data_IF_175903130813
#
_entry.id   IF_175903130813
#
_cell.length_a   1.000
_cell.length_b   1.000
_cell.length_c   1.000
_cell.angle_alpha   90.00
_cell.angle_beta   90.00
_cell.angle_gamma   90.00
#
_symmetry.space_group_name_H-M   'P 1'
#
loop_
_entity.id
_entity.type
_entity.pdbx_description
1 polymer ?
#
# COMPACT_ATOMS: atom_id res chain seq x y z
N UNK A 1 -8.37 3.37 25.99
CA UNK A 1 -9.05 2.38 26.14
C UNK A 1 -8.13 1.25 26.79
N UNK A 2 -6.91 0.64 26.14
CA UNK A 2 -6.08 0.20 26.50
C UNK A 2 -5.73 -0.22 27.89
N UNK A 3 -5.66 0.95 28.64
CA UNK A 3 -5.17 1.38 30.14
C UNK A 3 -6.28 1.24 31.19
N UNK A 4 -7.48 0.71 30.87
CA UNK A 4 -8.60 0.75 31.74
C UNK A 4 -8.43 1.78 32.40
N UNK A 5 -9.33 2.08 33.74
CA UNK A 5 -9.19 2.66 35.03
C UNK A 5 -8.61 2.70 36.26
N UNK A 6 -8.06 2.97 36.87
CA UNK A 6 -7.22 2.89 38.65
C UNK A 6 -8.47 3.20 39.77
N UNK A 7 -8.34 1.70 40.38
CA UNK A 7 -9.29 1.44 41.69
C UNK A 7 -8.56 2.29 42.78
N UNK A 8 -9.20 2.54 44.00
CA UNK A 8 -8.83 3.46 45.40
C UNK A 8 -8.71 2.26 46.16
N UNK A 9 -7.33 2.61 46.88
CA UNK A 9 -7.63 2.03 48.13
C UNK A 9 -7.44 2.91 49.45
N UNK A 10 -8.03 3.06 50.06
CA UNK A 10 -8.22 3.61 51.42
C UNK A 10 -7.00 3.40 52.40
N UNK A 11 -6.04 3.35 53.13
CA UNK A 11 -5.33 2.96 53.86
C UNK A 11 -4.92 3.71 55.14
N UNK A 12 -5.40 3.08 56.21
CA UNK A 12 -4.60 4.11 57.66
C UNK A 12 -3.86 3.00 58.54
N UNK A 13 -3.13 4.16 58.85
CA UNK A 13 -1.98 3.66 59.70
C UNK A 13 -1.86 4.47 60.85
N UNK A 14 -0.87 3.57 61.96
CA UNK A 14 -0.91 4.44 63.53
C UNK A 14 0.42 5.22 63.24
N UNK A 15 0.30 6.01 64.58
CA UNK A 15 1.79 6.50 64.36
C UNK A 15 3.10 6.33 64.00
N UNK A 16 3.15 5.01 64.25
CA UNK A 16 4.49 4.45 63.96
C UNK A 16 4.91 3.71 62.68
N UNK A 17 3.70 4.33 62.26
CA UNK A 17 3.63 3.63 60.78
C UNK A 17 3.09 2.52 60.20
N UNK A 18 2.33 1.45 61.07
CA UNK A 18 2.14 0.08 60.79
C UNK A 18 0.52 0.69 60.31
N UNK A 19 0.37 -0.46 59.08
CA UNK A 19 -0.81 -0.21 58.77
C UNK A 19 -2.05 -1.02 59.06
N UNK A 20 -3.04 -0.40 59.86
CA UNK A 20 -4.15 -0.28 61.14
C UNK A 20 -5.41 -0.90 60.20
N UNK A 21 -5.51 -0.51 58.91
CA UNK A 21 -6.56 -0.55 58.61
C UNK A 21 -6.60 -0.56 56.52
N UNK A 22 -7.04 -1.60 55.84
CA UNK A 22 -7.23 -1.73 54.76
C UNK A 22 -8.79 -1.49 54.00
N UNK A 23 -9.24 -0.49 53.13
CA UNK A 23 -10.75 -1.05 52.76
C UNK A 23 -10.44 -0.44 51.09
N UNK A 24 -10.93 -1.18 50.10
CA UNK A 24 -11.38 -0.75 48.70
C UNK A 24 -12.31 -0.22 48.94
N UNK A 25 -12.10 1.26 48.27
CA UNK A 25 -12.74 1.99 47.95
C UNK A 25 -13.49 2.17 46.60
N UNK A 26 -12.89 1.77 45.42
CA UNK A 26 -13.38 1.57 44.19
C UNK A 26 -12.70 0.56 43.51
N UNK A 27 -12.99 -0.39 42.91
CA UNK A 27 -12.27 -1.97 42.55
C UNK A 27 -12.01 -1.11 41.17
N UNK A 28 -10.60 -1.18 40.48
CA UNK A 28 -10.04 -1.24 39.05
C UNK A 28 -10.83 -1.58 38.04
N UNK A 29 -11.05 -0.69 37.01
CA UNK A 29 -11.80 -1.18 35.79
C UNK A 29 -10.64 -1.99 34.86
N UNK A 30 -10.58 -3.08 34.21
CA UNK A 30 -9.87 -3.11 33.18
C UNK A 30 -9.78 -3.22 32.21
N UNK A 31 -8.61 -3.07 31.02
CA UNK A 31 -8.56 -2.11 29.61
C UNK A 31 -9.51 -2.73 29.38
N UNK A 32 -10.22 -2.76 27.76
CA UNK A 32 -10.49 -3.30 26.88
C UNK A 32 -9.51 -3.96 25.93
N UNK A 33 -10.15 -5.13 25.52
CA UNK A 33 -9.62 -5.70 24.19
C UNK A 33 -9.61 -4.99 23.22
N UNK A 34 -8.87 -5.05 22.18
CA UNK A 34 -8.55 -4.54 21.22
C UNK A 34 -8.57 -6.00 19.93
N UNK A 35 -9.21 -6.20 18.64
CA UNK A 35 -9.21 -6.88 17.92
C UNK A 35 -8.51 -6.28 16.62
N UNK A 36 -7.04 -7.11 15.98
CA UNK A 36 -7.14 -6.06 14.98
C UNK A 36 -7.13 -6.69 13.77
N UNK A 37 -7.17 -6.10 12.29
CA UNK A 37 -7.61 -7.07 11.27
C UNK A 37 -6.21 -7.69 10.46
N UNK A 38 -5.40 -7.58 11.08
CA UNK A 38 -3.95 -8.31 11.03
C UNK A 38 -3.87 -9.66 11.17
N UNK A 39 -3.68 -10.14 9.91
CA UNK A 39 -3.75 -12.21 9.95
C UNK A 39 -2.22 -12.08 10.38
N UNK A 40 -1.99 -12.92 11.79
CA UNK A 40 -0.66 -12.89 12.17
C UNK A 40 0.28 -13.83 10.99
N UNK A 41 -0.40 -15.04 10.93
CA UNK A 41 0.51 -15.48 9.45
C UNK A 41 1.16 -15.21 8.40
N UNK A 42 0.08 -14.16 7.78
CA UNK A 42 0.79 -12.67 6.29
C UNK A 42 1.53 -12.84 7.09
N UNK A 43 1.34 -11.86 8.27
CA UNK A 43 2.03 -10.54 9.09
C UNK A 43 3.60 -11.03 9.19
N UNK A 44 3.77 -12.12 9.68
CA UNK A 44 4.87 -13.28 9.66
C UNK A 44 5.89 -13.52 8.33
N UNK A 45 4.83 -13.84 7.54
CA UNK A 45 5.28 -14.30 6.53
C UNK A 45 6.19 -13.29 5.69
N UNK A 46 5.44 -12.16 5.95
CA UNK A 46 5.70 -10.92 5.32
C UNK A 46 6.76 -10.35 5.88
N UNK A 47 6.94 -10.01 6.78
CA UNK A 47 8.37 -10.12 7.95
C UNK A 47 9.62 -10.75 7.72
N UNK A 48 9.21 -11.95 6.82
CA UNK A 48 10.64 -13.25 7.01
C UNK A 48 10.68 -12.65 5.55
N UNK A 49 9.57 -12.33 4.54
CA UNK A 49 10.36 -12.28 2.98
C UNK A 49 11.29 -11.00 3.08
N UNK A 50 10.84 -10.15 4.16
CA UNK A 50 11.45 -9.03 4.27
C UNK A 50 12.36 -9.21 4.53
N UNK A 51 12.85 -9.47 5.94
CA UNK A 51 14.28 -10.19 6.14
C UNK A 51 15.01 -10.53 5.64
N UNK A 52 14.57 -11.88 4.57
CA UNK A 52 15.41 -12.35 3.84
C UNK A 52 15.95 -11.56 2.51
N UNK A 53 14.78 -10.67 1.84
CA UNK A 53 15.60 -9.94 0.47
C UNK A 53 15.68 -8.26 0.75
N UNK A 54 15.40 -7.72 1.42
CA UNK A 54 15.73 -6.30 1.97
C UNK A 54 16.41 -5.96 3.04
N UNK A 55 17.29 -5.05 2.74
CA UNK A 55 17.91 -4.16 3.94
C UNK A 55 16.35 -3.24 4.35
N UNK A 56 16.20 -2.86 3.87
CA UNK A 56 15.30 -2.03 4.42
C UNK A 56 14.32 -1.81 3.03
N UNK A 57 12.95 -1.39 3.78
CA UNK A 57 11.73 -1.78 3.06
C UNK A 57 10.38 -1.86 3.84
N UNK A 58 8.86 -2.21 3.12
CA UNK A 58 7.80 -2.29 3.91
C UNK A 58 7.24 -3.38 2.96
N UNK A 59 6.38 -3.87 3.67
CA UNK A 59 5.76 -4.56 2.82
C UNK A 59 4.05 -4.19 3.29
N UNK A 60 2.75 -4.23 2.30
CA UNK A 60 1.28 -4.13 2.67
C UNK A 60 0.39 -4.94 1.84
N UNK A 61 -0.45 -5.73 2.73
CA UNK A 61 -1.42 -6.24 1.80
C UNK A 61 -3.04 -5.94 2.90
N UNK A 62 -3.77 -6.06 1.68
CA UNK A 62 -4.96 -5.37 2.21
C UNK A 62 -5.79 -6.67 1.36
N UNK A 63 -7.66 -6.61 2.33
CA UNK A 63 -8.29 -6.84 1.97
C UNK A 63 -9.17 -6.28 0.94
N UNK A 64 -9.00 -6.32 -0.54
CA UNK A 64 -9.82 -4.90 -1.37
C UNK A 64 -11.16 -5.16 -1.64
N UNK A 65 -11.99 -6.06 -0.83
CA UNK A 65 -13.55 -6.08 -0.67
C UNK A 65 -13.81 -5.10 0.23
N UNK A 66 -12.80 -5.34 1.79
CA UNK A 66 -13.44 -4.16 2.64
C UNK A 66 -12.58 -3.45 3.43
N UNK A 67 -11.15 -3.55 2.64
CA UNK A 67 -10.10 -2.41 3.32
C UNK A 67 -9.35 -2.70 4.67
N UNK A 68 -9.55 -3.90 5.12
CA UNK A 68 -9.11 -4.53 6.22
C UNK A 68 -7.25 -4.93 5.77
N UNK A 69 -6.54 -4.35 7.04
CA UNK A 69 -5.23 -4.35 6.60
C UNK A 69 -4.72 -6.15 7.65
N UNK A 70 -4.36 -6.83 6.56
CA UNK A 70 -3.76 -7.96 6.41
C UNK A 70 -2.73 -7.87 7.46
N UNK A 71 -1.59 -7.04 6.71
CA UNK A 71 -0.55 -7.61 6.76
C UNK A 71 0.52 -5.69 6.84
N UNK A 72 0.74 -4.87 7.78
CA UNK A 72 1.98 -4.08 7.73
C UNK A 72 3.11 -3.85 8.04
N UNK A 73 3.58 -5.04 7.19
CA UNK A 73 5.12 -4.92 7.90
C UNK A 73 6.34 -3.67 7.16
N UNK A 74 6.86 -3.31 8.20
CA UNK A 74 8.47 -2.92 8.02
C UNK A 74 9.73 -3.24 8.60
N UNK A 75 10.61 -2.76 7.58
CA UNK A 75 12.17 -3.61 7.87
C UNK A 75 12.88 -2.51 7.44
N UNK A 76 14.17 -2.75 8.80
CA UNK A 76 14.16 -3.06 9.47
C UNK A 76 13.49 -3.13 10.67
N UNK A 77 13.33 -4.00 11.69
CA UNK A 77 12.54 -3.83 13.42
C UNK A 77 13.33 -3.91 14.27
N UNK A 78 12.42 -4.03 15.36
CA UNK A 78 13.65 -4.27 16.52
C UNK A 78 12.06 -5.04 17.63
N UNK A 79 13.06 -5.85 18.48
CA UNK A 79 11.93 -6.43 19.64
C UNK A 79 11.11 -5.43 20.91
N UNK A 80 10.09 -5.24 20.62
CA UNK A 80 9.90 -4.17 21.32
C UNK A 80 9.91 -4.48 22.65
N UNK A 81 10.30 -6.05 23.54
CA UNK A 81 9.90 -6.17 24.64
C UNK A 81 11.19 -5.80 25.51
N UNK A 82 12.19 -5.00 24.65
CA UNK A 82 13.55 -4.13 24.92
C UNK A 82 13.00 -3.29 25.48
N UNK A 83 12.02 -2.24 25.30
CA UNK A 83 10.90 -1.41 26.30
C UNK A 83 10.23 -1.68 27.23
N UNK A 84 10.07 -3.01 27.75
CA UNK A 84 9.15 -3.40 28.93
C UNK A 84 10.33 -3.96 29.95
N UNK A 85 10.05 -3.46 31.25
CA UNK A 85 9.81 -2.03 31.86
C UNK A 85 10.13 -0.58 31.16
N UNK A 86 11.37 -0.39 30.68
CA UNK A 86 12.30 -0.17 30.13
C UNK A 86 13.30 -0.34 29.53
N UNK A 87 13.71 0.24 28.53
CA UNK A 87 14.85 0.16 27.65
C UNK A 87 16.65 0.67 28.30
N UNK A 88 17.45 0.17 28.22
CA UNK A 88 18.67 0.78 28.96
C UNK A 88 18.90 1.75 27.63
N UNK A 89 20.23 2.96 27.72
CA UNK A 89 20.53 3.99 27.73
C UNK A 89 21.72 3.38 26.02
N UNK A 90 22.08 2.48 26.28
CA UNK A 90 23.12 2.11 25.38
C UNK A 90 21.96 1.21 24.47
N UNK A 91 21.22 0.60 24.69
CA UNK A 91 20.11 0.11 23.38
C UNK A 91 19.14 1.43 22.69
N UNK A 92 18.52 1.81 23.38
CA UNK A 92 18.07 3.04 22.89
C UNK A 92 19.18 4.00 21.95
N UNK A 93 20.20 4.30 21.98
CA UNK A 93 21.18 4.70 21.07
C UNK A 93 21.66 4.24 19.91
N UNK A 94 21.42 2.52 20.25
CA UNK A 94 21.93 1.48 19.49
C UNK A 94 20.54 1.86 18.08
N UNK A 95 19.41 1.72 18.60
CA UNK A 95 18.26 2.09 17.49
C UNK A 95 18.46 3.19 17.00
N UNK A 96 18.55 4.49 17.88
CA UNK A 96 18.64 5.66 17.34
C UNK A 96 19.96 5.97 16.38
N UNK A 97 20.92 5.40 16.61
CA UNK A 97 22.34 5.62 15.58
C UNK A 97 22.15 4.50 14.77
N UNK A 98 21.30 3.84 14.30
CA UNK A 98 21.49 2.67 13.39
C UNK A 98 21.22 3.11 11.95
N UNK A 99 21.75 3.10 10.84
CA UNK A 99 21.85 4.07 9.80
C UNK A 99 20.78 3.50 8.65
N UNK A 100 20.06 2.61 9.27
CA UNK A 100 19.13 1.41 8.92
C UNK A 100 17.59 2.10 9.06
N UNK A 101 17.76 3.09 10.27
CA UNK A 101 16.42 3.64 11.00
C UNK A 101 15.48 2.26 11.54
N UNK A 102 15.20 1.68 12.24
CA UNK A 102 14.51 0.65 12.36
C UNK A 102 13.40 0.78 13.10
N UNK A 103 13.24 2.12 13.59
CA UNK A 103 12.22 3.03 14.31
C UNK A 103 11.79 3.71 13.51
N UNK A 104 11.88 3.44 12.35
CA UNK A 104 10.87 4.23 11.29
C UNK A 104 10.10 2.98 10.63
N UNK A 105 8.42 3.57 10.94
CA UNK A 105 7.56 2.57 10.27
C UNK A 105 7.23 2.72 8.91
N UNK A 106 8.21 2.11 7.69
CA UNK A 106 7.76 2.16 6.73
C UNK A 106 7.06 2.15 5.83
N UNK A 107 6.03 1.15 6.30
CA UNK A 107 4.77 1.36 5.81
C UNK A 107 3.56 2.14 5.42
N UNK A 108 3.89 2.98 6.45
CA UNK A 108 2.63 4.21 6.81
C UNK A 108 3.05 5.53 6.41
N UNK A 109 4.50 5.90 7.64
CA UNK A 109 4.92 6.72 7.74
C UNK A 109 6.19 7.20 6.72
N UNK A 110 6.64 6.35 5.35
CA UNK A 110 7.51 6.95 4.75
C UNK A 110 6.63 6.66 3.39
N UNK A 111 7.09 7.97 2.26
CA UNK A 111 6.91 8.13 1.10
C UNK A 111 7.83 7.97 0.08
N UNK A 112 7.80 7.23 -0.91
CA UNK A 112 8.68 7.38 -1.74
C UNK A 112 8.04 7.61 -3.22
N UNK A 113 8.74 8.20 -4.11
CA UNK A 113 8.36 8.47 -5.69
C UNK A 113 7.99 6.79 -6.06
N UNK A 114 6.79 6.23 -6.37
CA UNK A 114 6.15 5.33 -7.05
C UNK A 114 6.78 4.61 -8.11
N UNK A 115 7.42 5.45 -9.34
CA UNK A 115 8.38 5.06 -10.18
C UNK A 115 6.63 4.74 -11.19
N UNK A 116 7.68 3.28 -11.83
CA UNK A 116 6.22 2.68 -13.13
C UNK A 116 4.93 2.09 -11.96
N UNK A 117 5.09 2.01 -11.27
CA UNK A 117 3.57 1.48 -10.24
C UNK A 117 2.36 2.47 -10.37
N UNK A 118 2.74 3.49 -10.67
CA UNK A 118 2.04 5.06 -10.83
C UNK A 118 1.61 4.65 -12.39
N UNK A 119 2.13 4.52 -13.53
CA UNK A 119 1.39 4.23 -14.65
C UNK A 119 0.26 3.43 -14.80
N UNK A 120 -0.47 2.78 -13.94
CA UNK A 120 -1.91 2.23 -13.12
C UNK A 120 -2.88 3.75 -13.11
N UNK A 121 -2.50 4.34 -12.73
CA UNK A 121 -3.65 5.63 -12.73
C UNK A 121 -3.59 6.69 -14.05
N UNK A 122 -1.93 6.44 -14.71
CA UNK A 122 -2.24 7.40 -15.95
C UNK A 122 -2.83 7.04 -16.88
N UNK A 123 -2.30 5.81 -16.90
CA UNK A 123 -3.41 4.53 -17.74
C UNK A 123 -5.39 4.42 -17.92
N UNK A 124 -5.54 4.81 -16.69
CA UNK A 124 -7.09 4.88 -16.15
C UNK A 124 -7.32 6.11 -16.52
N UNK A 125 -6.49 7.00 -16.30
CA UNK A 125 -6.85 8.76 -16.89
C UNK A 125 -6.97 8.60 -18.35
N UNK A 126 -6.21 8.18 -18.98
CA UNK A 126 -6.17 8.36 -20.80
C UNK A 126 -6.84 7.52 -21.11
N UNK A 127 -7.38 6.63 -20.73
CA UNK A 127 -8.89 5.62 -20.88
C UNK A 127 -10.22 6.23 -20.52
N UNK A 128 -9.94 6.60 -19.43
CA UNK A 128 -11.39 6.95 -18.76
C UNK A 128 -11.77 8.54 -19.67
N UNK A 129 -10.42 9.44 -19.93
CA UNK A 129 -10.72 10.53 -20.32
C UNK A 129 -10.76 10.81 -21.98
N UNK A 130 -10.88 9.53 -22.12
CA UNK A 130 -11.12 8.76 -23.66
C UNK A 130 -9.79 9.46 -24.39
N UNK A 131 -8.52 10.21 -23.97
CA UNK A 131 -7.43 10.60 -24.69
C UNK A 131 -6.73 9.90 -25.73
N UNK A 132 -6.97 8.31 -25.19
CA UNK A 132 -6.33 6.82 -25.95
C UNK A 132 -7.63 6.50 -25.66
N UNK A 133 -7.65 5.07 -26.95
CA UNK A 133 -8.57 4.13 -27.13
C UNK A 133 -7.57 2.99 -27.13
N UNK A 134 -7.95 1.34 -26.75
CA UNK A 134 -7.02 0.73 -26.73
C UNK A 134 -6.26 0.09 -27.56
N UNK A 135 -6.83 0.11 -29.43
CA UNK A 135 -6.36 0.56 -30.22
C UNK A 135 -5.29 1.02 -30.59
N UNK A 136 -5.20 2.11 -30.26
CA UNK A 136 -4.11 3.23 -29.89
C UNK A 136 -2.64 2.95 -29.82
N UNK A 137 -1.71 3.44 -30.84
CA UNK A 137 -0.59 3.05 -30.80
C UNK A 137 0.58 3.50 -30.53
N UNK A 138 1.60 3.78 -29.91
CA UNK A 138 2.68 4.81 -30.15
C UNK A 138 3.87 3.91 -29.27
N UNK A 139 4.49 5.01 -30.53
CA UNK A 139 6.36 4.71 -30.24
C UNK A 139 7.07 4.07 -28.96
N UNK A 140 7.13 2.94 -28.56
CA UNK A 140 8.30 2.54 -27.27
C UNK A 140 9.70 2.34 -27.99
N UNK A 141 10.46 3.96 -28.21
CA UNK A 141 11.69 3.95 -28.72
C UNK A 141 12.61 4.34 -27.43
N UNK A 142 13.72 4.00 -27.67
CA UNK A 142 15.05 4.31 -26.87
C UNK A 142 14.37 6.00 -25.97
N UNK A 143 14.10 7.06 -26.55
CA UNK A 143 14.13 7.81 -26.06
C UNK A 143 13.22 9.04 -26.94
N UNK A 144 12.97 9.98 -25.96
CA UNK A 144 12.00 10.88 -27.15
C UNK A 144 11.96 12.30 -26.95
N UNK A 145 12.11 13.60 -27.65
CA UNK A 145 12.26 14.43 -27.40
C UNK A 145 11.05 15.63 -26.32
N UNK A 146 11.08 15.96 -25.15
CA UNK A 146 10.40 16.78 -24.76
C UNK A 146 10.93 18.28 -24.42
N UNK A 147 10.65 19.41 -25.19
CA UNK A 147 11.14 20.93 -25.27
C UNK A 147 12.41 20.91 -25.54
N UNK A 148 13.26 21.21 -24.76
CA UNK A 148 14.51 21.11 -24.33
C UNK A 148 15.41 19.80 -24.37
N UNK A 149 14.80 19.07 -23.22
CA UNK A 149 14.99 17.55 -22.88
C UNK A 149 15.25 16.39 -23.00
N UNK A 150 15.93 15.74 -23.31
CA UNK A 150 16.07 14.20 -24.10
C UNK A 150 15.17 13.32 -22.96
N UNK A 151 14.16 12.58 -22.85
CA UNK A 151 13.63 11.75 -22.04
C UNK A 151 14.01 10.24 -22.09
N UNK A 152 14.40 9.80 -21.33
CA UNK A 152 15.29 8.35 -21.79
C UNK A 152 14.24 7.58 -21.27
N UNK A 153 14.05 5.97 -22.05
CA UNK A 153 13.47 4.73 -21.82
C UNK A 153 14.07 4.02 -20.81
N UNK A 154 13.74 3.10 -19.85
CA UNK A 154 15.02 2.09 -19.07
C UNK A 154 15.30 1.07 -20.31
N UNK A 155 14.36 0.80 -21.32
CA UNK A 155 15.16 0.07 -21.95
C UNK A 155 15.47 0.48 -23.66
N UNK A 156 16.59 0.08 -23.67
CA UNK A 156 17.38 1.17 -24.81
C UNK A 156 17.76 0.06 -26.25
N UNK A 157 16.30 -0.99 -26.49
CA UNK A 157 16.11 -1.05 -27.79
C UNK A 157 15.00 -0.85 -28.24
N UNK A 158 14.36 -0.27 -29.71
CA UNK A 158 13.45 0.16 -30.48
C UNK A 158 12.46 -1.14 -29.94
N UNK A 159 10.82 -0.61 -29.49
CA UNK A 159 10.01 -1.85 -29.49
C UNK A 159 8.83 -1.86 -30.71
N UNK A 160 9.22 -0.72 -31.22
CA UNK A 160 8.21 0.20 -32.29
C UNK A 160 6.96 0.27 -31.40
N UNK A 161 5.57 0.47 -32.56
CA UNK A 161 4.71 0.77 -31.75
C UNK A 161 3.68 -0.30 -30.80
N UNK A 162 3.52 0.43 -29.58
CA UNK A 162 2.66 -0.32 -28.77
C UNK A 162 1.64 -0.17 -28.37
N UNK A 163 0.49 -1.06 -28.20
CA UNK A 163 -0.86 -0.63 -27.45
C UNK A 163 -0.91 -0.59 -25.99
N UNK A 164 -1.83 -0.44 -25.28
CA UNK A 164 -1.54 0.44 -23.88
C UNK A 164 -1.42 -1.22 -23.23
N UNK A 165 -2.32 -2.44 -23.42
CA UNK A 165 -1.15 -3.42 -22.47
C UNK A 165 -0.01 -3.92 -22.92
N UNK A 166 0.33 -3.78 -23.96
CA UNK A 166 1.57 -3.86 -24.00
C UNK A 166 2.60 -2.76 -24.08
N UNK A 167 2.32 -1.71 -23.84
CA UNK A 167 3.47 -0.58 -22.52
C UNK A 167 3.28 -0.93 -21.44
N UNK A 168 2.14 -1.27 -21.17
CA UNK A 168 2.04 -1.55 -19.31
C UNK A 168 2.91 -2.85 -19.50
N UNK A 169 2.95 -4.04 -19.77
CA UNK A 169 2.87 -5.27 -19.96
C UNK A 169 4.74 -5.48 -19.88
N UNK A 170 5.38 -4.44 -20.82
CA UNK A 170 6.94 -3.82 -21.16
C UNK A 170 7.11 -2.35 -19.98
N UNK A 171 6.22 -1.81 -18.94
CA UNK A 171 6.60 -0.91 -18.58
C UNK A 171 7.30 0.50 -19.52
N UNK A 172 7.02 0.64 -20.81
CA UNK A 172 7.94 1.25 -21.93
C UNK A 172 7.53 3.28 -21.40
N UNK A 173 8.32 3.52 -20.84
CA UNK A 173 8.61 4.77 -20.87
C UNK A 173 8.07 5.97 -21.44
N UNK A 174 8.94 5.90 -22.97
CA UNK A 174 8.25 6.72 -24.14
C UNK A 174 7.03 7.00 -24.17
N UNK A 175 6.41 5.45 -24.06
CA UNK A 175 4.84 5.54 -24.66
C UNK A 175 3.83 6.35 -23.54
N UNK A 176 4.42 6.28 -22.00
CA UNK A 176 3.62 6.65 -21.32
C UNK A 176 4.04 8.74 -21.02
N UNK A 177 4.94 8.68 -21.18
CA UNK A 177 5.46 10.10 -21.50
C UNK A 177 4.39 10.64 -23.19
N UNK A 178 4.53 10.34 -24.22
CA UNK A 178 4.15 10.68 -24.92
C UNK A 178 2.32 10.99 -24.93
N UNK A 179 1.59 9.22 -24.19
CA UNK A 179 0.27 9.31 -23.47
C UNK A 179 0.14 10.27 -22.61
N UNK A 180 0.84 10.44 -21.26
CA UNK A 180 0.98 11.74 -20.42
C UNK A 180 0.97 13.23 -21.03
N UNK A 181 1.59 13.25 -22.21
CA UNK A 181 1.48 14.94 -22.49
C UNK A 181 -0.20 14.92 -23.10
N UNK A 182 -0.52 13.44 -23.98
CA UNK A 182 -1.85 13.96 -24.69
C UNK A 182 -2.67 13.73 -23.58
N UNK A 183 -2.70 13.33 -22.51
CA UNK A 183 -3.93 13.27 -21.21
C UNK A 183 -3.80 14.59 -20.42
N UNK A 184 -2.59 15.47 -20.69
CA UNK A 184 -2.51 16.58 -19.42
C UNK A 184 -2.56 16.05 -18.07
N UNK A 185 -1.97 17.08 -17.08
CA UNK A 185 -1.55 16.87 -15.91
C UNK A 185 -3.37 17.08 -15.13
N UNK A 186 -4.58 17.41 -15.87
CA UNK A 186 -5.74 17.88 -15.02
C UNK A 186 -6.45 16.14 -14.55
N UNK A 187 -6.82 15.49 -16.04
CA UNK A 187 -7.30 14.08 -15.77
C UNK A 187 -6.46 13.01 -15.00
N UNK A 188 -4.65 12.95 -14.83
CA UNK A 188 -3.88 12.37 -14.32
C UNK A 188 -4.17 12.41 -12.44
N UNK A 189 -4.11 13.91 -12.46
CA UNK A 189 -4.08 14.18 -10.54
C UNK A 189 -5.56 14.02 -10.26
N UNK A 190 -6.48 13.95 -10.83
CA UNK A 190 -8.13 13.88 -10.46
C UNK A 190 -8.30 12.12 -10.57
N UNK A 191 -7.47 11.43 -11.34
CA UNK A 191 -7.16 9.95 -11.08
C UNK A 191 -6.58 9.55 -9.93
N UNK A 192 -5.28 9.95 -9.73
CA UNK A 192 -5.21 9.68 -8.80
C UNK A 192 -5.53 10.05 -7.58
N UNK A 193 -6.05 11.13 -7.28
CA UNK A 193 -6.68 11.47 -5.84
C UNK A 193 -8.05 10.46 -5.85
N UNK A 194 -8.62 10.39 -7.39
CA UNK A 194 -10.02 9.50 -6.88
C UNK A 194 -9.54 8.17 -6.37
N UNK A 195 -7.83 7.60 -6.57
CA UNK A 195 -7.34 6.24 -5.98
C UNK A 195 -7.30 6.20 -4.95
N UNK A 196 -6.89 7.55 -4.38
CA UNK A 196 -6.58 7.56 -2.67
C UNK A 196 -5.30 7.99 -2.41
N UNK A 197 -4.18 8.16 -3.29
CA UNK A 197 -3.06 9.00 -3.58
C UNK A 197 -2.96 10.35 -3.03
N UNK A 198 -2.69 10.90 -2.40
CA UNK A 198 -2.40 12.09 -1.60
C UNK A 198 -2.97 12.99 -0.19
N UNK A 199 -3.74 11.77 0.29
CA UNK A 199 -4.41 11.56 1.76
C UNK A 199 -4.65 10.24 1.98
N UNK A 200 -4.44 10.82 3.61
CA UNK A 200 -4.07 9.72 4.80
C UNK A 200 -5.37 8.29 4.47
N UNK A 201 -4.77 7.25 4.51
CA UNK A 201 -5.98 6.15 4.13
C UNK A 201 -6.58 6.15 5.29
N UNK A 202 -6.41 6.42 6.66
CA UNK A 202 -7.36 6.89 7.85
C UNK A 202 -7.36 5.68 8.82
N UNK A 203 -5.45 5.29 9.10
CA UNK A 203 -5.65 4.24 10.32
C UNK A 203 -5.45 5.11 11.32
N UNK A 204 -6.01 4.55 12.77
CA UNK A 204 -5.87 4.93 14.00
C UNK A 204 -3.73 4.87 14.71
N UNK A 205 -3.12 5.16 13.77
CA UNK A 205 -1.98 5.10 14.03
C UNK A 205 -1.41 6.32 13.75
N UNK A 206 -0.43 7.22 14.43
CA UNK A 206 0.41 8.24 14.67
C UNK A 206 1.07 8.57 13.53
N UNK A 207 1.37 9.84 12.77
CA UNK A 207 2.47 9.69 11.69
C UNK A 207 2.11 9.12 10.43
N UNK A 208 1.18 9.22 10.32
CA UNK A 208 0.55 8.37 8.95
C UNK A 208 0.98 9.57 7.84
N UNK A 209 1.80 9.13 6.86
CA UNK A 209 2.04 10.05 6.12
C UNK A 209 0.93 10.35 4.77
N UNK A 210 0.71 11.58 4.19
CA UNK A 210 -0.04 12.18 3.09
C UNK A 210 0.25 11.84 1.94
N UNK A 211 1.54 11.22 1.39
CA UNK A 211 2.12 11.51 0.70
C UNK A 211 1.98 12.75 -0.44
N UNK A 212 2.29 12.77 -1.39
CA UNK A 212 2.11 14.02 -2.37
C UNK A 212 1.60 13.55 -4.10
N UNK A 213 0.55 14.21 -4.79
CA UNK A 213 0.09 14.69 -5.74
C UNK A 213 0.67 15.95 -6.17
N UNK A 214 1.90 16.12 -7.21
CA UNK A 214 1.96 17.46 -7.17
C UNK A 214 0.95 18.32 -8.50
N UNK A 215 0.36 19.26 -7.68
CA UNK A 215 -0.38 20.04 -8.57
C UNK A 215 0.02 21.68 -9.14
N UNK A 216 -0.87 22.84 -9.86
CA UNK A 216 -0.74 23.87 -10.13
C UNK A 216 -0.33 24.45 -9.06
N UNK A 217 -0.64 24.62 -7.89
CA UNK A 217 -0.49 25.35 -6.92
C UNK A 217 0.21 24.95 -6.24
N UNK A 218 0.73 23.71 -5.81
CA UNK A 218 2.27 22.84 -5.19
C UNK A 218 3.40 23.75 -6.08
N UNK A 219 3.07 23.32 -7.68
CA UNK A 219 4.16 23.67 -8.50
C UNK A 219 4.24 25.20 -8.80
N UNK A 220 3.64 25.95 -8.18
CA UNK A 220 3.80 27.38 -8.47
C UNK A 220 4.25 27.94 -6.85
N UNK A 221 4.03 27.19 -5.52
CA UNK A 221 4.55 27.82 -4.49
C UNK A 221 6.48 27.20 -4.20
N UNK A 222 6.64 25.23 -5.12
CA UNK A 222 7.89 25.13 -4.85
C UNK A 222 8.67 25.58 -5.85
N UNK A 223 7.83 25.67 -7.27
CA UNK A 223 8.78 26.03 -8.39
C UNK A 223 8.85 26.99 -8.92
N UNK A 224 7.57 28.47 -8.46
CA UNK A 224 7.42 29.43 -9.38
C UNK A 224 7.26 29.27 -10.47
N UNK A 225 6.17 28.11 -10.78
CA UNK A 225 5.55 28.47 -12.18
C UNK A 225 4.48 26.81 -12.54
N UNK A 226 3.60 26.98 -13.02
CA UNK A 226 2.98 25.73 -12.99
C UNK A 226 3.37 24.79 -13.47
N UNK A 227 2.66 23.39 -14.03
CA UNK A 227 3.26 22.26 -14.34
C UNK A 227 3.39 22.47 -15.79
N UNK A 228 4.66 21.92 -16.84
CA UNK A 228 4.80 22.10 -17.72
C UNK A 228 5.05 20.85 -18.66
N UNK A 229 4.84 20.35 -19.73
CA UNK A 229 4.92 19.05 -20.39
C UNK A 229 6.25 18.09 -19.68
N UNK A 230 6.93 18.95 -19.40
CA UNK A 230 8.66 17.92 -18.88
C UNK A 230 7.57 17.41 -17.50
N UNK A 231 7.39 17.88 -16.52
CA UNK A 231 6.84 17.84 -15.71
C UNK A 231 5.81 16.31 -15.53
N UNK A 232 4.76 16.83 -16.28
CA UNK A 232 3.64 15.78 -17.29
C UNK A 232 4.45 14.29 -17.49
N UNK A 233 5.50 14.32 -18.64
CA UNK A 233 6.01 13.25 -18.81
C UNK A 233 6.78 12.44 -17.45
N UNK A 234 7.14 12.80 -16.39
CA UNK A 234 8.00 12.99 -15.25
C UNK A 234 7.10 12.00 -14.37
N UNK A 235 5.53 12.63 -14.28
CA UNK A 235 4.56 12.53 -13.32
C UNK A 235 4.15 11.06 -14.04
N UNK A 236 4.34 10.68 -15.52
CA UNK A 236 3.12 9.72 -16.37
C UNK A 236 4.27 8.53 -16.09
N UNK A 237 5.08 8.76 -15.09
CA UNK A 237 6.21 7.33 -14.98
C UNK A 237 6.42 7.24 -13.64
N UNK A 238 5.44 7.91 -12.95
CA UNK A 238 5.68 7.86 -11.15
C UNK A 238 6.77 8.44 -10.51
N UNK A 239 7.82 9.66 -11.22
CA UNK A 239 9.23 10.69 -10.77
C UNK A 239 8.45 11.75 -11.00
N UNK A 240 9.40 12.88 -10.77
CA UNK A 240 9.50 14.56 -10.35
C UNK A 240 8.80 14.37 -8.69
N UNK A 241 7.47 15.13 -8.75
CA UNK A 241 7.25 15.26 -6.82
C UNK A 241 6.25 14.40 -6.15
N UNK A 242 6.28 13.63 -7.15
CA UNK A 242 5.13 12.61 -6.48
C UNK A 242 5.76 11.48 -5.35
N UNK A 243 4.77 11.74 -4.45
CA UNK A 243 5.49 10.61 -2.96
C UNK A 243 4.56 10.08 -2.96
N UNK A 244 3.90 8.89 -3.02
CA UNK A 244 3.08 7.68 -2.26
C UNK A 244 3.75 6.41 -0.91
N UNK A 245 3.24 6.42 0.11
CA UNK A 245 3.27 5.26 1.05
C UNK A 245 3.09 4.24 0.24
N UNK A 246 3.44 2.99 0.72
CA UNK A 246 3.09 1.47 0.67
C UNK A 246 2.17 1.03 0.90
N UNK A 247 1.06 1.90 2.38
CA UNK A 247 -0.55 1.87 2.30
C UNK A 247 -0.98 2.13 1.00
N UNK A 248 -0.95 3.67 0.75
CA UNK A 248 -1.99 4.16 -0.27
C UNK A 248 -1.34 3.28 -1.65
N UNK A 249 0.06 2.67 -2.44
CA UNK A 249 0.06 2.30 -2.95
C UNK A 249 -0.58 0.97 -2.97
N UNK A 250 -0.85 -0.40 -2.04
CA UNK A 250 -1.72 -1.09 -1.80
C UNK A 250 -3.14 -0.86 -2.04
N UNK A 251 -3.70 0.49 -1.24
CA UNK A 251 -5.24 0.91 -1.38
C UNK A 251 -5.88 1.22 -2.42
N UNK A 252 -4.59 1.74 -3.82
CA UNK A 252 -4.78 2.18 -4.76
C UNK A 252 -5.00 0.85 -5.81
N UNK A 253 -4.18 -0.04 -5.20
CA UNK A 253 -3.96 -1.43 -5.97
C UNK A 253 -5.97 -2.51 -5.85
N UNK A 254 -6.06 -2.05 -4.18
CA UNK A 254 -7.31 -3.00 -3.68
C UNK A 254 -8.43 -1.97 -4.72
N UNK A 255 -8.44 -0.52 -5.41
CA UNK A 255 -9.59 -0.26 -5.95
C UNK A 255 -10.23 -0.72 -7.20
N UNK A 256 -8.78 -1.05 -7.90
CA UNK A 256 -8.52 -1.41 -9.36
C UNK A 256 -9.21 -3.33 -9.31
N UNK A 257 -8.51 -3.74 -8.07
CA UNK A 257 -9.11 -5.16 -8.08
C UNK A 257 -10.40 -5.21 -7.62
N UNK A 258 -11.22 -4.53 -6.74
CA UNK A 258 -12.68 -4.85 -6.94
C UNK A 258 -12.86 -4.14 -7.62
N UNK A 259 -12.75 -3.53 -9.03
CA UNK A 259 -13.26 -2.49 -9.88
C UNK A 259 -14.16 -1.17 -9.51
N UNK A 260 -13.75 -1.04 -8.47
CA UNK A 260 -13.85 0.51 -8.21
C UNK A 260 -13.88 1.40 -6.93
N UNK A 261 -14.22 0.60 -6.12
CA UNK A 261 -14.59 1.48 -4.65
C UNK A 261 -13.56 1.26 -3.88
N UNK A 262 -13.16 2.67 -3.68
CA UNK A 262 -12.14 3.10 -2.32
C UNK A 262 -12.28 2.82 -0.86
N UNK A 263 -12.17 1.44 -0.33
CA UNK A 263 -12.63 1.70 1.37
C UNK A 263 -11.55 2.40 1.56
N UNK A 264 -12.00 2.94 3.15
CA UNK A 264 -11.07 3.08 4.35
C UNK A 264 -10.38 1.92 4.60
N UNK A 265 -9.20 1.87 5.09
CA UNK A 265 -8.42 0.93 5.63
C UNK A 265 -8.48 0.71 6.84
N UNK A 266 -9.06 -0.44 7.46
CA UNK A 266 -9.50 -0.67 8.80
C UNK A 266 -8.22 -1.39 9.10
N UNK A 267 -7.62 -1.12 10.42
CA UNK A 267 -6.72 -1.67 11.46
C UNK A 267 -7.69 -2.36 12.58
N UNK A 268 -8.71 -1.92 13.11
CA UNK A 268 -9.01 -2.25 14.67
C UNK A 268 -10.25 -2.66 13.85
N UNK A 269 -10.64 -4.49 14.22
CA UNK A 269 -11.64 -4.74 13.65
C UNK A 269 -12.99 -4.69 14.81
N UNK A 270 -12.49 -4.83 16.03
CA UNK A 270 -13.60 -4.23 16.88
C UNK A 270 -12.88 -4.54 18.47
N UNK A 271 -13.06 -3.92 19.54
CA UNK A 271 -13.13 -3.76 21.04
C UNK A 271 -13.83 -4.27 21.36
N UNK A 272 -13.77 -5.74 22.69
CA UNK A 272 -13.98 -6.20 23.55
C UNK A 272 -13.74 -5.71 24.75
N UNK A 273 -14.78 -5.94 25.49
CA UNK A 273 -14.24 -5.80 27.20
C UNK A 273 -13.66 -6.88 27.36
N UNK A 274 -13.27 -6.95 28.83
CA UNK A 274 -12.07 -8.22 29.41
C UNK A 274 -12.85 -9.40 28.70
N UNK A 275 -14.04 -9.58 29.43
CA UNK A 275 -15.07 -10.66 29.36
C UNK A 275 -15.26 -11.26 27.68
N UNK A 276 -14.96 -10.50 26.65
CA UNK A 276 -15.08 -10.66 25.30
C UNK A 276 -16.43 -10.41 24.56
N UNK A 277 -17.09 -9.48 25.57
CA UNK A 277 -18.33 -8.72 24.82
C UNK A 277 -17.98 -7.55 24.34
N UNK A 278 -18.23 -7.69 23.00
CA UNK A 278 -18.04 -6.27 22.13
C UNK A 278 -19.00 -5.05 22.74
N UNK A 279 -17.79 -4.41 22.22
CA UNK A 279 -18.45 -2.73 23.08
C UNK A 279 -18.31 -1.86 21.89
N UNK A 280 -17.34 -2.25 20.27
CA UNK A 280 -17.43 -1.19 19.42
C UNK A 280 -16.93 -2.45 18.35
N UNK A 281 -17.79 -2.27 17.12
CA UNK A 281 -17.38 -2.84 15.65
C UNK A 281 -17.23 -1.94 15.09
N UNK A 282 -15.98 -2.06 14.30
CA UNK A 282 -15.82 -0.77 13.04
C UNK A 282 -16.36 -1.55 12.41
N UNK A 283 -17.54 -0.82 11.33
CA UNK A 283 -17.83 -1.21 9.78
C UNK A 283 -16.88 -0.60 8.85
N UNK A 284 -17.09 -1.82 8.16
CA UNK A 284 -16.60 -1.15 6.70
C UNK A 284 -17.03 0.00 6.28
N UNK A 285 -16.25 0.87 5.56
CA UNK A 285 -16.56 2.45 5.08
C UNK A 285 -15.97 2.64 3.43
N UNK A 286 -16.73 2.12 2.57
CA UNK A 286 -16.46 3.23 1.76
C UNK A 286 -16.59 4.42 1.06
N UNK A 287 -15.54 5.06 0.79
CA UNK A 287 -15.08 6.47 1.04
C UNK A 287 -15.47 7.07 -0.02
N UNK A 288 -15.63 6.00 -1.48
CA UNK A 288 -15.98 6.51 -2.79
C UNK A 288 -16.15 5.36 -3.52
N UNK A 289 -16.90 5.43 -4.39
CA UNK A 289 -17.17 4.21 -5.56
C UNK A 289 -16.64 4.82 -6.81
N UNK A 290 -15.94 4.48 -7.75
CA UNK A 290 -15.39 4.66 -8.88
C UNK A 290 -16.11 3.75 -10.17
N UNK A 291 -16.71 5.12 -11.19
CA UNK A 291 -17.36 4.13 -12.38
C UNK A 291 -16.37 4.05 -13.60
N UNK A 292 -15.77 2.93 -13.13
CA UNK A 292 -15.30 2.19 -14.45
C UNK A 292 -15.41 1.81 -15.64
N UNK A 293 -15.14 1.54 -17.14
CA UNK A 293 -15.66 1.42 -18.19
C UNK A 293 -15.14 -0.50 -18.36
N UNK A 294 -15.99 -1.01 -18.87
CA UNK A 294 -15.11 -2.83 -18.36
C UNK A 294 -13.98 -2.63 -19.04
N UNK A 295 -14.03 -2.09 -20.28
CA UNK A 295 -12.97 -1.33 -21.40
C UNK A 295 -11.82 -1.49 -20.25
N UNK A 296 -11.87 -0.29 -19.47
CA UNK A 296 -10.80 0.35 -18.82
C UNK A 296 -9.94 -1.19 -17.60
N UNK A 297 -10.98 -1.78 -17.12
CA UNK A 297 -11.08 -2.71 -16.17
C UNK A 297 -9.91 -3.88 -16.57
N UNK A 298 -10.42 -4.28 -17.94
CA UNK A 298 -9.69 -5.90 -18.95
C UNK A 298 -8.71 -5.31 -19.26
N UNK A 299 -8.28 -3.92 -19.77
CA UNK A 299 -7.09 -3.82 -20.31
C UNK A 299 -6.06 -3.55 -18.99
N UNK A 300 -6.90 -3.04 -18.14
CA UNK A 300 -5.86 -2.68 -16.90
C UNK A 300 -5.23 -4.26 -16.72
N UNK A 301 -6.25 -4.86 -16.16
CA UNK A 301 -6.45 -6.38 -15.77
C UNK A 301 -5.13 -7.28 -16.81
N UNK A 302 -5.72 -7.05 -18.40
CA UNK A 302 -4.57 -8.31 -18.78
C UNK A 302 -3.35 -7.44 -18.70
N UNK A 303 -3.00 -6.25 -18.73
CA UNK A 303 -1.82 -5.78 -18.82
C UNK A 303 -1.05 -6.21 -17.42
N UNK A 304 -1.74 -5.98 -16.57
CA UNK A 304 -1.30 -5.88 -14.98
C UNK A 304 -0.93 -7.98 -14.97
N UNK A 305 -2.12 -9.06 -15.65
CA UNK A 305 -1.49 -9.99 -15.89
C UNK A 305 -0.01 -10.26 -17.05
N UNK A 306 0.13 -9.92 -17.69
CA UNK A 306 0.82 -9.92 -18.57
C UNK A 306 2.59 -9.69 -17.85
N UNK A 307 2.35 -8.35 -17.24
CA UNK A 307 3.81 -7.96 -16.47
C UNK A 307 4.17 -9.17 -15.58
N UNK A 308 3.88 -9.63 -15.12
CA UNK A 308 3.95 -11.01 -14.10
C UNK A 308 4.15 -12.37 -15.40
N UNK A 309 3.18 -12.75 -16.11
CA UNK A 309 3.24 -14.13 -16.60
C UNK A 309 3.32 -13.74 -18.17
N UNK A 310 3.48 -12.34 -18.86
CA UNK A 310 3.47 -12.81 -20.24
C UNK A 310 4.82 -12.37 -21.02
N UNK A 311 5.05 -12.59 -21.88
CA UNK A 311 6.96 -13.33 -22.32
C UNK A 311 7.33 -11.80 -22.67
N UNK A 312 6.95 -10.53 -22.64
CA UNK A 312 7.73 -9.49 -22.16
C UNK A 312 7.53 -8.51 -20.95
N UNK A 313 6.76 -9.22 -19.77
CA UNK A 313 6.48 -9.08 -18.79
C UNK A 313 8.04 -9.02 -18.04
N UNK A 314 8.10 -7.78 -16.67
CA UNK A 314 8.69 -6.83 -15.98
C UNK A 314 9.21 -7.61 -14.54
N UNK A 315 7.85 -8.66 -14.56
CA UNK A 315 7.91 -9.29 -12.83
C UNK A 315 7.26 -10.62 -12.78
N UNK A 316 8.37 -11.36 -13.59
CA UNK A 316 8.22 -13.19 -13.84
C UNK A 316 8.47 -13.63 -12.83
N UNK A 317 9.70 -12.61 -11.92
CA UNK A 317 9.88 -13.61 -10.56
C UNK A 317 8.80 -13.34 -9.24
N UNK A 318 7.56 -12.85 -9.64
CA UNK A 318 6.19 -13.11 -8.86
C UNK A 318 5.17 -13.85 -9.01
N UNK A 319 5.89 -14.76 -10.64
CA UNK A 319 5.04 -15.56 -11.03
C UNK A 319 4.36 -17.11 -9.91
N UNK A 320 3.26 -17.54 -10.09
CA UNK A 320 2.72 -18.24 -8.78
C UNK A 320 1.82 -19.21 -10.19
N UNK A 321 2.34 -20.93 -9.59
CA UNK A 321 2.25 -21.97 -10.57
C UNK A 321 0.56 -21.97 -10.42
N UNK A 322 0.08 -22.08 -9.39
CA UNK A 322 -1.43 -22.47 -9.08
C UNK A 322 -2.20 -20.96 -8.95
N UNK A 323 -2.00 -19.57 -8.53
CA UNK A 323 -2.67 -18.41 -8.82
C UNK A 323 -2.11 -17.60 -9.30
N UNK A 324 -3.08 -16.66 -10.37
CA UNK A 324 -2.36 -15.80 -11.16
C UNK A 324 -2.58 -14.41 -10.83
N UNK A 325 -1.63 -13.64 -10.40
CA UNK A 325 -1.35 -12.41 -10.04
C UNK A 325 -1.59 -11.21 -11.02
N UNK A 326 -1.90 -10.35 -10.40
CA UNK A 326 -1.90 -8.75 -11.10
C UNK A 326 -0.90 -7.88 -10.75
N UNK A 327 0.16 -7.36 -11.38
CA UNK A 327 1.24 -6.45 -10.93
C UNK A 327 1.86 -5.75 -11.44
N UNK A 328 2.51 -4.86 -11.35
CA UNK A 328 3.26 -3.65 -11.60
C UNK A 328 4.20 -3.50 -10.81
N UNK A 329 5.75 -3.63 -11.79
CA UNK A 329 6.83 -2.89 -10.51
C UNK A 329 6.70 -1.77 -11.06
N UNK A 330 7.74 -1.24 -10.47
CA UNK A 330 8.40 -0.08 -10.18
C UNK A 330 9.80 0.28 -10.01
N UNK A 331 10.74 0.99 -10.29
CA UNK A 331 11.49 1.85 -10.02
C UNK A 331 12.06 2.67 -10.10
N UNK A 332 12.41 3.79 -9.10
CA UNK A 332 12.54 5.49 -8.74
C UNK A 332 13.81 5.68 -8.11
N UNK A 333 14.19 6.66 -8.57
CA UNK A 333 15.38 7.54 -7.87
C UNK A 333 14.67 8.37 -7.09
N UNK A 334 15.42 8.74 -5.95
CA UNK A 334 15.33 10.13 -5.41
C UNK A 334 16.60 10.39 -4.55
N UNK A 335 16.28 11.62 -4.12
CA UNK A 335 17.53 12.57 -3.60
C UNK A 335 18.42 13.53 -4.34
N UNK A 336 19.36 13.89 -3.63
CA UNK A 336 20.62 14.93 -4.65
C UNK A 336 21.26 13.95 -5.46
N UNK A 337 21.78 14.26 -6.74
CA UNK A 337 22.97 13.17 -7.65
C UNK A 337 23.63 12.25 -6.76
N UNK A 338 24.66 13.47 -6.17
CA UNK A 338 25.43 12.32 -5.32
C UNK A 338 24.85 11.45 -3.81
N UNK A 339 23.72 11.39 -3.64
CA UNK A 339 23.18 10.66 -2.59
C UNK A 339 22.09 10.03 -3.00
N UNK A 340 21.70 9.73 -4.52
CA UNK A 340 20.55 9.13 -4.96
C UNK A 340 20.48 7.98 -4.41
N UNK A 341 19.30 7.47 -4.02
CA UNK A 341 18.74 6.40 -3.57
C UNK A 341 17.71 5.61 -5.03
N UNK A 342 17.83 4.67 -4.73
CA UNK A 342 16.61 4.05 -5.57
C UNK A 342 15.07 3.01 -4.69
N UNK A 343 13.94 3.23 -5.35
CA UNK A 343 13.21 2.49 -4.62
C UNK A 343 12.42 1.47 -5.47
N UNK A 344 12.67 -0.01 -5.21
CA UNK A 344 12.47 -0.61 -6.27
C UNK A 344 10.94 -1.39 -5.68
N UNK A 345 9.91 -1.41 -6.44
CA UNK A 345 8.31 -1.21 -6.12
C UNK A 345 8.07 -2.95 -6.74
N UNK A 346 6.67 -3.05 -5.76
CA UNK A 346 6.02 -4.41 -6.84
C UNK A 346 4.80 -4.00 -5.96
N UNK A 347 3.58 -3.92 -6.80
CA UNK A 347 2.25 -3.75 -6.28
C UNK A 347 1.27 -4.38 -7.13
N UNK A 348 0.16 -4.62 -6.85
CA UNK A 348 -0.65 -5.34 -7.52
C UNK A 348 -1.94 -6.01 -6.40
N UNK A 349 -2.51 -7.53 -7.12
CA UNK A 349 -3.39 -8.21 -6.36
C UNK A 349 -3.69 -9.37 -7.17
N UNK A 350 -4.28 -10.71 -6.16
CA UNK A 350 -4.06 -11.95 -6.43
C UNK A 350 -5.53 -11.97 -5.73
N UNK A 351 -6.10 -13.65 -6.24
CA UNK A 351 -5.96 -13.51 -7.60
C UNK A 351 -6.61 -12.71 -8.27
N UNK A 352 -6.24 -13.00 -9.79
CA UNK A 352 -6.37 -12.13 -10.90
C UNK A 352 -8.19 -11.70 -11.21
N UNK A 353 -8.66 -13.18 -11.27
CA UNK A 353 -10.04 -12.66 -11.51
C UNK A 353 -11.28 -13.07 -10.25
N UNK A 354 -10.98 -13.22 -8.80
CA UNK A 354 -11.47 -12.69 -7.58
C UNK A 354 -10.55 -12.19 -6.86
N UNK A 355 -10.49 -11.13 -6.50
CA UNK A 355 -9.04 -10.58 -5.62
C UNK A 355 -9.71 -10.44 -4.10
N UNK A 356 -8.73 -11.61 -3.46
CA UNK A 356 -8.40 -11.67 -2.33
C UNK A 356 -7.56 -10.61 -1.52
N UNK A 357 -6.42 -10.31 -2.29
CA UNK A 357 -5.20 -9.64 -1.39
C UNK A 357 -4.97 -8.45 -2.47
N UNK A 358 -5.07 -7.05 -1.76
CA UNK A 358 -4.22 -6.16 -3.06
C UNK A 358 -3.18 -6.01 -2.35
N UNK A 359 -1.77 -5.37 -2.57
CA UNK A 359 -0.63 -5.27 -2.01
C UNK A 359 0.41 -4.37 -2.62
N UNK A 360 1.06 -4.21 -1.88
CA UNK A 360 2.27 -3.51 -2.48
C UNK A 360 3.88 -3.52 -1.16
N UNK A 361 4.69 -4.10 -1.73
CA UNK A 361 6.35 -4.48 -1.59
C UNK A 361 7.60 -3.18 -2.03
N UNK A 362 8.25 -2.60 -1.03
CA UNK A 362 8.93 -1.87 -1.54
C UNK A 362 9.99 -1.97 -0.90
N UNK A 363 11.33 -1.87 -1.70
CA UNK A 363 12.70 -2.33 -1.40
C UNK A 363 13.07 -0.52 -1.51
N UNK A 364 14.09 -0.85 -0.25
CA UNK A 364 14.82 1.23 0.05
C UNK A 364 16.17 0.68 -0.43
N UNK A 365 16.39 0.93 -1.44
CA UNK A 365 18.06 1.01 -1.73
C UNK A 365 18.90 1.54 -0.95
N UNK A 366 19.87 1.28 -0.85
CA UNK A 366 20.87 2.20 -0.71
C UNK A 366 21.45 3.38 -1.45
N UNK A 367 22.44 4.69 -1.29
CA UNK A 367 23.17 5.64 -2.26
C UNK A 367 23.66 4.29 -3.32
N UNK A 368 23.61 5.03 -4.33
CA UNK A 368 24.11 4.04 -6.17
C UNK A 368 23.43 2.98 -6.53
N UNK A 369 23.34 2.24 -5.01
CA UNK A 369 22.69 0.86 -5.25
C UNK A 369 21.42 0.51 -6.94
N UNK A 370 22.12 -0.42 -7.31
CA UNK A 370 20.66 -0.34 -8.55
C UNK A 370 20.37 -1.27 -8.32
N UNK A 371 19.11 -1.22 -7.52
CA UNK A 371 17.80 -2.37 -7.08
C UNK A 371 16.49 -1.95 -8.25
N UNK A 372 15.90 -3.18 -8.80
CA UNK A 372 14.94 -2.82 -9.96
C UNK A 372 13.34 -3.98 -8.84
N UNK A 373 12.25 -3.05 -9.14
CA UNK A 373 11.06 -3.56 -8.49
C UNK A 373 11.28 -5.29 -8.90
N UNK A 374 11.39 -5.64 -10.23
CA UNK A 374 10.88 -7.02 -10.66
C UNK A 374 12.11 -7.84 -10.16
N UNK A 375 13.24 -7.66 -9.56
CA UNK A 375 14.33 -8.42 -8.99
C UNK A 375 14.58 -8.57 -7.46
N UNK A 376 14.31 -7.38 -7.17
CA UNK A 376 14.20 -7.47 -5.34
C UNK A 376 12.67 -7.00 -4.71
N UNK A 377 12.09 -6.30 -5.15
CA UNK A 377 10.16 -6.48 -4.86
C UNK A 377 9.03 -7.41 -5.39
N UNK A 378 9.02 -8.12 -6.59
CA UNK A 378 8.66 -9.11 -6.94
C UNK A 378 8.77 -10.14 -6.44
N UNK A 379 9.80 -10.77 -5.90
CA UNK A 379 10.36 -12.02 -5.57
C UNK A 379 10.08 -12.38 -3.96
N UNK A 380 10.17 -10.88 -3.74
CA UNK A 380 9.22 -10.63 -2.01
C UNK A 380 7.76 -11.40 -1.98
N UNK A 381 7.31 -10.88 -2.78
CA UNK A 381 5.47 -11.56 -3.04
C UNK A 381 5.79 -12.57 -3.47
N UNK A 382 6.39 -13.48 -3.77
CA UNK A 382 6.34 -14.35 -4.55
C UNK A 382 6.44 -15.39 -3.71
N UNK A 383 7.48 -15.21 -2.45
CA UNK A 383 8.02 -15.76 -1.54
C UNK A 383 6.33 -15.95 -0.27
N UNK A 384 5.94 -14.90 -0.06
CA UNK A 384 4.47 -14.75 0.46
C UNK A 384 3.70 -15.69 0.25
N UNK A 385 2.95 -15.30 -0.80
CA UNK A 385 1.73 -15.95 -1.47
C UNK A 385 2.26 -17.40 -1.88
N UNK A 386 3.33 -18.18 -2.13
CA UNK A 386 3.82 -19.15 -2.84
C UNK A 386 3.09 -20.11 -1.11
N UNK A 387 3.49 -19.43 0.08
CA UNK A 387 2.98 -20.66 1.34
C UNK A 387 1.51 -20.54 1.29
N UNK A 388 1.04 -19.25 1.15
CA UNK A 388 -0.54 -19.30 1.20
C UNK A 388 -1.11 -20.15 0.25
N UNK A 389 -0.92 -20.46 -0.80
CA UNK A 389 -1.11 -21.01 -2.41
C UNK A 389 -0.59 -22.38 -2.25
N UNK A 390 0.45 -23.13 -1.97
CA UNK A 390 0.94 -24.26 -1.47
C UNK A 390 0.11 -24.91 -1.02
N UNK A 391 -0.87 -24.76 0.93
CA UNK A 391 -2.51 -25.63 1.26
C UNK A 391 -2.79 -25.42 0.73
N UNK A 392 -3.52 -24.65 -0.22
CA UNK A 392 -4.50 -24.88 -1.22
C UNK A 392 -4.50 -25.80 -2.16
N UNK A 393 -4.24 -27.45 -2.06
CA UNK A 393 -4.34 -28.39 -3.25
C UNK A 393 -5.44 -27.98 -4.31
N UNK A 394 -5.28 -27.84 -5.10
CA UNK A 394 -6.48 -28.10 -6.55
C UNK A 394 -7.67 -28.17 -5.68
N UNK A 395 -8.82 -28.04 -6.11
CA UNK A 395 -9.84 -28.46 -5.96
C UNK A 395 -10.35 -27.75 -7.03
N UNK A 396 -10.66 -28.62 -8.50
CA UNK A 396 -11.06 -28.13 -9.37
C UNK A 396 -12.41 -26.92 -9.20
N UNK A 397 -12.30 -26.05 -10.26
CA UNK A 397 -13.17 -24.92 -10.27
C UNK A 397 -14.51 -25.49 -10.13
N UNK A 398 -14.62 -26.17 -10.66
CA UNK A 398 -16.61 -26.66 -10.23
C UNK A 398 -17.06 -27.19 -8.84
N UNK A 399 -16.27 -27.62 -7.98
CA UNK A 399 -16.93 -28.13 -6.57
C UNK A 399 -16.58 -26.64 -5.66
N UNK A 400 -16.03 -25.72 -5.55
CA UNK A 400 -15.98 -24.51 -4.82
C UNK A 400 -17.66 -23.38 -4.88
N UNK A 401 -18.71 -23.66 -5.90
CA UNK A 401 -19.43 -23.09 -5.82
C UNK A 401 -20.47 -23.83 -5.13
N UNK A 402 -20.41 -24.98 -4.15
CA UNK A 402 -21.12 -26.04 -3.49
C UNK A 402 -20.86 -25.45 -1.99
N UNK A 403 -19.97 -24.87 -1.48
CA UNK A 403 -19.61 -24.36 -0.18
C UNK A 403 -19.08 -23.35 0.29
N UNK A 404 -19.63 -22.78 1.44
CA UNK A 404 -18.95 -21.68 2.29
C UNK A 404 -19.74 -20.30 1.67
N UNK A 405 -20.92 -20.11 2.51
CA UNK A 405 -21.08 -18.78 3.56
C UNK A 405 -20.53 -18.94 4.69
N UNK A 406 -19.57 -18.35 5.16
CA UNK A 406 -19.65 -18.13 6.73
C UNK A 406 -20.91 -17.77 7.37
N UNK A 407 -21.16 -18.34 8.05
CA UNK A 407 -22.17 -17.44 9.03
C UNK A 407 -22.12 -16.67 10.62
N UNK A 408 -21.39 -15.51 9.59
CA UNK A 408 -21.39 -14.30 11.01
C UNK A 408 -22.47 -14.01 11.50
N UNK A 409 -23.00 -14.48 12.32
CA UNK A 409 -23.78 -13.65 13.33
C UNK A 409 -23.47 -12.52 13.79
N UNK A 410 -24.42 -11.23 12.94
CA UNK A 410 -24.51 -10.18 12.82
C UNK A 410 -25.28 -9.81 14.17
N UNK A 411 -25.01 -9.01 15.07
CA UNK A 411 -26.21 -8.12 15.52
C UNK A 411 -26.46 -7.15 15.36
N UNK A 412 -27.99 -7.22 15.56
CA UNK A 412 -29.16 -6.18 14.93
C UNK A 412 -28.52 -4.62 15.43
N UNK A 413 -28.54 -3.61 14.30
CA UNK A 413 -28.64 -2.52 14.77
C UNK A 413 -29.02 -2.14 15.85
N UNK A 414 -28.46 -1.40 16.67
CA UNK A 414 -29.30 -0.25 17.90
C UNK A 414 -30.39 0.80 16.86
N UNK A 415 -31.48 0.82 17.33
CA UNK A 415 -31.71 2.41 16.62
C UNK A 415 -31.28 3.40 17.33
N UNK A 416 -30.54 4.48 16.79
CA UNK A 416 -31.22 5.68 17.27
C UNK A 416 -32.39 6.83 17.91
N UNK A 417 -32.59 6.92 18.87
CA UNK A 417 -33.61 7.32 19.62
C UNK A 417 -33.16 8.74 19.07
N UNK A 418 -34.44 9.63 18.31
CA UNK A 418 -34.76 11.02 18.26
C UNK A 418 -34.81 11.58 19.20
N UNK A 419 -33.76 12.64 19.51
CA UNK A 419 -34.00 13.72 20.45
C UNK A 419 -34.49 14.67 19.76
N UNK A 420 -36.37 15.00 19.85
CA UNK A 420 -36.47 15.98 19.81
C UNK A 420 -37.63 16.66 20.87
N UNK A 421 -37.10 17.46 21.01
CA UNK A 421 -38.17 18.00 22.40
C UNK A 421 -37.03 19.46 21.82
#
# INVERSE_FOLDING_TARGET
>A
MLTGKHGEYKLTFDKDGRKTSEKLITPPEPGYNVVTTLDLHLQDLAEKALAAKAKRGAMVVIDPNNGDILALASWPTYDPNVFVPSISADQLKALQDDKDIPLLPRAYRSSYPPGSTFKIAVGIAALESHAVYPDDRYECVPSIQVGNVTFHNWKKGDRGALNFVQALTESCDTWFYQVGIKTSSGPIIDWALKLGFGAKCGIPLRGEAEGRIPNDEYMKATHGRKILNGDIANMSIGQGDIQVTPLQMAQAMGVVANGGTLYQTRLVQQVQTFDGQIATAYQVRAKRTLDFSSETLDQLRTGMIDVVNGGGGTAHQASLDNVEIAGKTGTAQWGPKHKERTAAWFSGFLPSDQPRYAFAAVYEGDVGSKVHGGSAAAPMIADVFKDIYQGEKVVSHQQRRAREEPEVRRAEPVEEEDESD
#
